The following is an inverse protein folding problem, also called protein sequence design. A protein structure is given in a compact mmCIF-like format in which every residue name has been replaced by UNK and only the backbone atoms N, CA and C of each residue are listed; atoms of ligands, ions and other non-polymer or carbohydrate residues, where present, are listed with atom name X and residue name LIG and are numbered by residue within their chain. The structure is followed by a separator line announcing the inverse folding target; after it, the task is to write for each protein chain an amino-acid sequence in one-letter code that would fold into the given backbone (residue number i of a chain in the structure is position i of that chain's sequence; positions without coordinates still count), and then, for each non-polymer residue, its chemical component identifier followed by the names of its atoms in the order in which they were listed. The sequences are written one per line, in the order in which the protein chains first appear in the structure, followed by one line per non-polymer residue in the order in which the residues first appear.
data_IF_844632590183
#
_entry.id   IF_844632590183
#
_cell.length_a   1.000
_cell.length_b   1.000
_cell.length_c   1.000
_cell.angle_alpha   90.00
_cell.angle_beta   90.00
_cell.angle_gamma   90.00
#
_symmetry.space_group_name_H-M   'P 1'
#
loop_
_entity.id
_entity.type
_entity.pdbx_description
1 polymer ?
#
# COMPACT_ATOMS: atom_id res chain seq x y z
N UNK A 1 14.51 -18.51 -18.27
CA UNK A 1 15.17 -17.63 -17.63
C UNK A 1 13.74 -16.23 -17.22
N UNK A 2 14.04 -16.21 -15.65
CA UNK A 2 12.47 -14.84 -15.33
C UNK A 2 13.57 -13.76 -15.90
N UNK A 3 13.79 -12.98 -16.95
CA UNK A 3 13.95 -11.65 -17.54
C UNK A 3 13.10 -10.97 -16.80
N UNK A 4 13.41 -10.01 -15.83
CA UNK A 4 12.56 -9.43 -14.87
C UNK A 4 12.57 -8.04 -14.78
N UNK A 5 13.48 -7.15 -16.25
CA UNK A 5 13.35 -5.90 -16.05
C UNK A 5 11.88 -5.27 -15.48
N UNK A 6 10.72 -6.12 -15.87
CA UNK A 6 9.54 -5.08 -15.29
C UNK A 6 8.82 -5.68 -14.28
N UNK A 7 9.81 -6.51 -12.86
CA UNK A 7 8.84 -7.62 -12.13
C UNK A 7 8.68 -6.68 -10.82
N UNK A 8 7.28 -6.45 -10.39
CA UNK A 8 6.78 -6.26 -9.63
C UNK A 8 6.70 -6.44 -7.63
N UNK A 9 7.98 -7.09 -8.10
CA UNK A 9 8.21 -7.60 -6.75
C UNK A 9 7.57 -8.20 -5.71
N UNK A 10 6.25 -8.91 -6.53
CA UNK A 10 5.17 -9.89 -5.80
C UNK A 10 5.63 -11.01 -5.42
N UNK A 11 6.89 -11.77 -5.73
CA UNK A 11 7.18 -13.25 -5.12
C UNK A 11 6.30 -14.08 -5.49
N UNK A 12 6.05 -14.17 -6.35
CA UNK A 12 4.89 -15.32 -7.07
C UNK A 12 5.81 -16.82 -7.72
N UNK A 13 7.03 -16.11 -7.75
CA UNK A 13 7.61 -16.96 -8.70
C UNK A 13 8.51 -17.98 -7.44
N UNK A 14 8.87 -17.33 -6.27
CA UNK A 14 9.48 -17.81 -5.16
C UNK A 14 8.40 -19.18 -4.18
N UNK A 15 7.10 -18.29 -4.23
CA UNK A 15 6.28 -19.15 -3.80
C UNK A 15 5.78 -20.38 -4.43
N UNK A 16 5.49 -20.24 -5.92
CA UNK A 16 5.44 -21.26 -6.74
C UNK A 16 6.58 -22.51 -6.80
N UNK A 17 7.83 -21.99 -6.36
CA UNK A 17 9.03 -23.13 -6.82
C UNK A 17 8.90 -24.07 -5.47
N UNK A 18 8.38 -25.44 -6.36
CA UNK A 18 8.33 -26.52 -4.73
C UNK A 18 9.84 -26.67 -4.60
N UNK A 19 10.59 -26.56 -5.22
CA UNK A 19 12.32 -27.11 -4.93
C UNK A 19 12.75 -25.87 -4.28
N UNK A 20 11.86 -24.71 -3.50
CA UNK A 20 13.15 -23.88 -3.14
C UNK A 20 13.47 -23.19 -3.78
N UNK A 21 13.82 -23.30 -5.06
CA UNK A 21 15.24 -22.74 -5.50
C UNK A 21 15.38 -21.00 -6.23
N UNK A 22 14.62 -20.21 -5.15
CA UNK A 22 14.59 -18.86 -5.94
C UNK A 22 13.81 -18.10 -4.46
N UNK A 23 14.67 -17.17 -3.90
CA UNK A 23 15.39 -16.69 -3.03
C UNK A 23 14.80 -15.09 -3.67
N UNK A 24 13.79 -13.79 -2.92
CA UNK A 24 14.21 -12.80 -2.98
C UNK A 24 15.10 -12.02 -2.63
N UNK A 25 16.00 -11.18 -3.36
CA UNK A 25 16.82 -10.11 -2.59
C UNK A 25 16.74 -9.08 -3.59
N UNK A 26 16.93 -7.86 -2.14
CA UNK A 26 17.30 -6.34 -2.49
C UNK A 26 18.22 -6.40 -3.61
N UNK A 27 17.70 -5.88 -5.07
CA UNK A 27 19.45 -5.22 -6.21
C UNK A 27 19.60 -3.72 -5.75
N UNK A 28 20.59 -3.36 -6.42
CA UNK A 28 21.08 -2.13 -5.68
C UNK A 28 20.31 -0.79 -5.87
N UNK A 29 19.41 -0.79 -6.79
CA UNK A 29 18.14 0.30 -6.71
C UNK A 29 16.89 0.02 -5.30
N UNK A 30 17.30 -1.05 -4.75
CA UNK A 30 16.52 -1.57 -3.12
C UNK A 30 15.38 -1.86 -3.77
N UNK A 31 15.03 -3.09 -4.81
CA UNK A 31 13.72 -3.46 -5.11
C UNK A 31 14.28 -5.21 -5.01
N UNK A 32 12.78 -5.86 -4.45
CA UNK A 32 13.69 -7.37 -4.56
C UNK A 32 13.02 -7.91 -6.02
N UNK A 33 14.10 -8.51 -5.96
CA UNK A 33 14.41 -9.32 -7.20
C UNK A 33 14.69 -10.93 -6.89
N UNK A 34 14.43 -11.72 -7.94
CA UNK A 34 14.46 -13.47 -8.08
C UNK A 34 15.30 -13.64 -8.28
N UNK A 35 16.08 -14.29 -6.96
CA UNK A 35 17.69 -14.87 -7.24
C UNK A 35 17.44 -16.48 -7.25
N UNK A 36 17.73 -17.19 -8.15
CA UNK A 36 17.58 -18.54 -8.78
C UNK A 36 19.06 -19.27 -8.36
N UNK A 37 19.04 -20.14 -7.38
CA UNK A 37 19.47 -21.29 -7.02
C UNK A 37 19.96 -22.42 -8.37
N UNK A 38 21.00 -22.60 -9.11
CA UNK A 38 20.65 -23.20 -10.11
C UNK A 38 20.89 -24.61 -9.40
N UNK A 39 21.73 -24.87 -8.42
CA UNK A 39 21.72 -26.26 -8.17
C UNK A 39 20.85 -26.79 -6.93
N UNK A 40 19.90 -26.07 -7.16
CA UNK A 40 18.21 -26.94 -6.75
C UNK A 40 17.19 -26.66 -7.84
N UNK A 41 17.42 -25.54 -9.04
CA UNK A 41 16.66 -25.70 -10.31
C UNK A 41 16.56 -26.55 -10.89
N UNK A 42 15.15 -26.79 -11.10
CA UNK A 42 14.85 -28.44 -12.19
C UNK A 42 14.42 -27.67 -13.68
N UNK A 43 14.32 -26.37 -13.92
CA UNK A 43 14.15 -25.84 -14.77
C UNK A 43 12.41 -25.87 -15.52
N UNK A 44 11.85 -26.26 -14.49
CA UNK A 44 10.62 -26.85 -14.87
C UNK A 44 9.57 -25.60 -15.39
N UNK A 45 9.69 -24.54 -15.96
CA UNK A 45 9.41 -23.29 -16.05
C UNK A 45 7.65 -22.58 -15.17
N UNK A 46 7.97 -23.04 -13.91
CA UNK A 46 6.69 -22.73 -13.08
C UNK A 46 6.57 -20.78 -12.67
N UNK A 47 8.11 -20.55 -12.31
CA UNK A 47 8.36 -19.26 -11.91
C UNK A 47 7.56 -18.14 -13.06
N UNK A 48 7.68 -18.67 -14.55
CA UNK A 48 7.62 -17.82 -15.65
C UNK A 48 5.59 -18.05 -15.84
N UNK A 49 5.44 -19.36 -14.90
CA UNK A 49 3.41 -19.68 -15.99
C UNK A 49 2.98 -18.33 -14.55
N UNK A 50 3.78 -18.96 -13.54
CA UNK A 50 3.28 -17.63 -12.16
C UNK A 50 3.45 -16.24 -12.58
N UNK A 51 3.96 -15.80 -13.10
CA UNK A 51 4.70 -14.58 -12.64
C UNK A 51 3.52 -13.44 -13.47
N UNK A 52 3.06 -12.36 -12.44
CA UNK A 52 1.77 -11.63 -13.18
C UNK A 52 2.60 -10.53 -13.72
N UNK A 53 3.34 -10.18 -14.20
CA UNK A 53 4.46 -8.91 -15.27
C UNK A 53 4.74 -10.13 -16.35
N UNK A 54 4.50 -11.28 -16.64
CA UNK A 54 4.61 -12.21 -17.63
C UNK A 54 3.36 -12.73 -18.47
N UNK A 55 2.64 -12.83 -17.17
CA UNK A 55 1.25 -13.51 -17.68
C UNK A 55 0.32 -12.93 -16.93
N UNK A 56 -0.43 -11.67 -17.25
CA UNK A 56 -1.68 -11.05 -16.57
C UNK A 56 -2.47 -11.65 -16.26
N UNK A 57 -3.08 -11.81 -14.71
CA UNK A 57 -3.63 -12.20 -14.24
C UNK A 57 -5.15 -11.46 -13.73
N UNK A 58 -6.28 -11.83 -14.38
CA UNK A 58 -7.86 -11.61 -13.97
C UNK A 58 -8.69 -11.64 -12.62
N UNK A 59 -8.90 -11.12 -12.05
CA UNK A 59 -9.67 -11.53 -10.95
C UNK A 59 -10.70 -12.69 -11.31
N UNK A 60 -10.62 -14.11 -10.17
CA UNK A 60 -11.53 -15.02 -10.72
C UNK A 60 -12.65 -14.77 -10.52
N UNK A 61 -13.24 -14.15 -9.49
CA UNK A 61 -14.60 -14.03 -9.52
C UNK A 61 -15.48 -13.12 -10.61
N UNK A 62 -14.61 -12.90 -12.01
CA UNK A 62 -15.20 -12.19 -12.80
C UNK A 62 -15.72 -10.45 -12.33
N UNK A 63 -14.86 -9.84 -12.17
CA UNK A 63 -14.92 -8.40 -11.60
C UNK A 63 -15.44 -7.24 -12.80
N UNK A 64 -16.57 -6.72 -12.43
CA UNK A 64 -17.52 -5.65 -13.21
C UNK A 64 -16.30 -4.71 -14.16
N UNK A 65 -16.45 -4.47 -14.90
CA UNK A 65 -15.81 -3.12 -14.99
C UNK A 65 -16.15 -1.39 -14.39
N UNK A 66 -17.64 -1.75 -13.88
CA UNK A 66 -18.04 -0.95 -13.05
C UNK A 66 -18.29 -1.09 -12.20
N UNK A 67 -17.63 -1.29 -10.66
CA UNK A 67 -17.74 -1.44 -9.49
C UNK A 67 -18.84 -1.04 -8.88
N UNK A 68 -19.41 -1.36 -8.10
CA UNK A 68 -20.06 -0.40 -6.74
C UNK A 68 -19.36 0.13 -5.84
N UNK A 69 -19.28 1.47 -5.84
CA UNK A 69 -18.57 2.41 -5.54
C UNK A 69 -19.49 2.92 -4.36
N UNK A 70 -18.63 3.04 -3.12
CA UNK A 70 -18.91 4.20 -1.88
C UNK A 70 -17.74 4.86 -1.50
N UNK A 71 -18.31 6.12 -0.87
CA UNK A 71 -17.54 6.43 0.19
C UNK A 71 -18.21 6.23 1.61
N UNK A 72 -17.00 5.80 2.47
CA UNK A 72 -16.68 5.00 4.08
C UNK A 72 -15.97 5.59 5.06
N UNK A 73 -16.51 5.67 5.99
CA UNK A 73 -15.79 5.50 7.42
C UNK A 73 -16.06 4.58 8.16
N UNK A 74 -15.22 4.41 9.05
CA UNK A 74 -15.94 3.63 10.70
C UNK A 74 -16.53 4.65 11.70
N UNK A 75 -17.35 3.86 12.08
CA UNK A 75 -18.02 4.27 13.10
C UNK A 75 -17.36 4.48 14.65
N UNK A 76 -16.84 3.55 14.83
CA UNK A 76 -15.82 3.42 15.82
C UNK A 76 -14.52 4.45 15.43
N UNK A 77 -14.49 5.64 16.45
CA UNK A 77 -13.67 6.54 15.68
C UNK A 77 -12.07 6.07 16.70
N UNK A 78 -12.29 5.07 17.57
CA UNK A 78 -10.54 4.74 18.12
C UNK A 78 -9.58 4.11 16.12
N UNK A 79 -10.79 3.04 15.70
CA UNK A 79 -10.74 2.48 14.65
C UNK A 79 -10.39 3.48 13.38
N UNK A 80 -11.38 4.44 13.27
CA UNK A 80 -10.97 5.47 12.21
C UNK A 80 -9.76 6.44 12.63
N UNK A 81 -9.09 6.81 13.68
CA UNK A 81 -7.88 7.91 14.23
C UNK A 81 -7.01 6.81 13.89
N UNK A 82 -6.83 5.65 14.10
CA UNK A 82 -5.66 5.04 13.73
C UNK A 82 -5.23 4.17 12.83
N UNK A 83 -5.98 4.53 11.65
CA UNK A 83 -6.14 4.08 10.47
C UNK A 83 -5.65 5.11 9.83
N UNK A 84 -5.26 4.98 8.50
CA UNK A 84 -4.80 5.94 7.29
C UNK A 84 -5.47 7.00 6.54
N UNK A 85 -7.00 6.35 6.51
CA UNK A 85 -8.19 6.76 6.04
C UNK A 85 -9.53 6.35 6.81
N UNK A 86 -10.89 6.33 6.15
CA UNK A 86 -11.78 5.73 6.53
C UNK A 86 -12.62 4.60 8.00
N UNK A 87 -10.76 3.77 7.73
CA UNK A 87 -10.90 2.58 8.74
C UNK A 87 -11.52 1.45 8.01
N UNK A 88 -11.74 1.21 6.89
CA UNK A 88 -12.90 -0.01 6.49
C UNK A 88 -11.69 -1.16 6.79
N UNK A 89 -10.72 -0.90 6.31
CA UNK A 89 -9.73 -2.56 6.18
C UNK A 89 -9.41 -2.87 7.47
N UNK A 90 -9.87 -2.14 8.41
CA UNK A 90 -9.79 -2.74 10.53
C UNK A 90 -11.25 -3.10 10.43
N UNK A 91 -12.36 -2.76 9.95
CA UNK A 91 -13.78 -3.41 10.16
C UNK A 91 -13.51 -4.54 9.44
N UNK A 92 -13.41 -4.62 8.32
CA UNK A 92 -13.73 -6.04 7.32
C UNK A 92 -12.89 -6.96 8.21
N UNK A 93 -11.09 -6.43 8.34
CA UNK A 93 -10.23 -7.37 9.32
C UNK A 93 -11.18 -8.10 10.20
N UNK A 94 -11.32 -7.41 11.31
CA UNK A 94 -12.41 -7.81 12.09
C UNK A 94 -13.19 -8.54 12.54
N UNK A 95 -14.49 -8.91 11.66
CA UNK A 95 -15.43 -9.00 10.70
C UNK A 95 -14.90 -10.44 10.83
N UNK A 96 -13.93 -10.59 9.94
CA UNK A 96 -12.90 -12.04 9.26
C UNK A 96 -12.27 -12.81 10.93
N UNK A 97 -11.72 -12.27 11.54
CA UNK A 97 -11.29 -12.45 12.81
C UNK A 97 -12.17 -12.96 14.02
N UNK A 98 -13.38 -11.86 14.08
CA UNK A 98 -14.99 -12.46 15.07
C UNK A 98 -15.03 -14.25 14.98
N UNK A 99 -15.23 -14.36 13.41
CA UNK A 99 -15.74 -15.40 12.78
C UNK A 99 -14.75 -16.78 12.71
N UNK A 100 -13.43 -16.79 13.54
CA UNK A 100 -12.00 -17.43 13.16
C UNK A 100 -11.64 -17.22 12.15
N UNK A 101 -11.80 -16.53 11.71
CA UNK A 101 -11.04 -16.75 10.11
C UNK A 101 -9.48 -16.10 10.85
N UNK A 102 -8.62 -15.58 9.40
CA UNK A 102 -7.53 -15.26 9.34
C UNK A 102 -7.14 -14.30 8.39
N UNK A 103 -6.44 -13.12 8.65
CA UNK A 103 -5.88 -11.96 7.98
C UNK A 103 -4.71 -11.94 7.63
N UNK A 104 -4.08 -11.69 6.65
CA UNK A 104 -2.83 -11.47 5.79
C UNK A 104 -3.04 -9.61 5.27
N UNK A 105 -1.56 -9.05 6.37
CA UNK A 105 -1.31 -7.89 5.43
C UNK A 105 0.02 -7.47 5.92
N UNK A 106 0.35 -6.47 5.05
CA UNK A 106 1.84 -5.29 6.14
C UNK A 106 1.93 -5.15 7.50
N UNK A 107 2.97 -5.77 8.03
CA UNK A 107 3.59 -5.31 9.18
C UNK A 107 4.75 -4.19 9.01
N UNK A 108 5.28 -3.64 9.53
CA UNK A 108 6.80 -3.24 10.15
C UNK A 108 7.56 -4.05 10.97
N UNK A 109 8.48 -5.13 10.20
CA UNK A 109 9.34 -5.98 10.98
C UNK A 109 10.14 -5.90 11.32
N UNK A 110 10.95 -4.92 11.19
CA UNK A 110 12.28 -3.87 11.60
C UNK A 110 11.72 -2.54 11.25
N UNK A 111 12.91 -1.79 11.79
CA UNK A 111 12.82 -0.45 11.43
C UNK A 111 12.81 -0.15 10.00
N UNK A 112 12.92 -0.51 8.97
CA UNK A 112 13.32 -0.85 7.69
C UNK A 112 12.52 -1.94 6.96
N UNK A 113 12.02 -2.84 7.40
CA UNK A 113 12.09 -3.78 6.93
C UNK A 113 10.52 -4.36 7.58
N UNK A 114 9.45 -4.23 5.97
CA UNK A 114 8.16 -4.11 6.39
C UNK A 114 8.09 -5.93 5.39
N UNK A 115 6.89 -6.56 5.88
CA UNK A 115 6.49 -7.98 5.09
C UNK A 115 5.29 -8.20 5.84
N UNK A 116 4.81 -9.05 4.66
CA UNK A 116 3.67 -9.76 4.89
C UNK A 116 3.31 -10.36 6.31
N UNK A 117 2.63 -10.63 7.02
CA UNK A 117 2.34 -11.91 8.58
C UNK A 117 0.40 -12.15 8.17
N UNK A 118 0.60 -12.63 9.11
CA UNK A 118 -0.48 -13.96 9.23
C UNK A 118 -1.25 -13.24 10.47
N UNK A 119 -2.36 -12.99 10.89
CA UNK A 119 -3.03 -12.29 11.79
C UNK A 119 -3.94 -13.08 12.26
N UNK A 120 -4.00 -13.75 13.66
CA UNK A 120 -5.12 -14.66 13.85
C UNK A 120 -6.11 -14.08 15.00
N UNK A 121 -5.67 -12.90 15.93
CA UNK A 121 -6.79 -11.90 17.06
C UNK A 121 -6.54 -10.65 16.53
N UNK A 122 -7.31 -9.81 17.03
CA UNK A 122 -7.70 -8.57 17.28
C UNK A 122 -6.51 -8.10 17.76
N UNK A 123 -5.55 -8.48 18.54
CA UNK A 123 -4.56 -7.44 19.46
C UNK A 123 -3.49 -7.31 18.71
N UNK A 124 -3.26 -8.50 17.83
CA UNK A 124 -2.08 -7.93 16.49
C UNK A 124 -2.57 -7.32 15.12
N UNK A 125 -3.91 -7.48 15.05
CA UNK A 125 -4.82 -6.58 13.74
C UNK A 125 -3.90 -4.93 13.95
N UNK A 126 -3.16 -4.46 14.88
CA UNK A 126 -2.87 -2.76 14.92
C UNK A 126 -1.75 -3.14 14.34
N UNK A 127 -0.39 -3.98 14.09
CA UNK A 127 0.47 -4.21 13.22
C UNK A 127 0.28 -3.97 12.13
N UNK A 128 -1.22 -4.76 11.13
CA UNK A 128 -1.30 -4.07 9.68
C UNK A 128 -2.24 -3.05 9.28
N UNK A 129 -2.74 -2.52 10.52
CA UNK A 129 -2.92 -1.17 10.56
C UNK A 129 -1.92 -0.04 9.96
N UNK A 130 -2.41 1.35 9.12
CA UNK A 130 -1.94 2.39 8.39
C UNK A 130 -1.21 1.93 7.32
N UNK A 131 -1.23 2.92 6.18
CA UNK A 131 -0.38 2.55 4.65
C UNK A 131 1.09 2.50 5.59
N UNK A 132 1.79 1.63 4.50
CA UNK A 132 3.58 1.59 4.63
C UNK A 132 4.09 1.82 3.52
N UNK A 133 4.55 2.81 2.91
CA UNK A 133 4.95 3.66 1.63
C UNK A 133 6.50 3.03 1.89
N UNK A 134 6.37 1.70 1.93
CA UNK A 134 7.89 1.02 1.29
C UNK A 134 7.66 -0.09 0.44
N UNK A 135 8.44 -0.34 -0.22
CA UNK A 135 8.01 -2.06 -0.92
C UNK A 135 8.41 -3.00 0.42
N UNK A 136 7.16 -3.96 0.14
CA UNK A 136 7.19 -5.19 1.22
C UNK A 136 7.94 -6.34 1.17
N UNK A 137 8.15 -6.88 1.74
CA UNK A 137 8.55 -8.31 1.25
C UNK A 137 7.09 -9.21 1.32
N UNK A 138 7.11 -10.20 0.50
CA UNK A 138 5.78 -10.77 0.68
C UNK A 138 6.04 -11.95 1.72
N UNK A 139 7.37 -12.64 1.31
CA UNK A 139 8.17 -14.25 1.78
C UNK A 139 7.33 -14.54 1.22
N UNK A 140 7.22 -16.44 1.98
CA UNK A 140 6.64 -17.54 1.30
C UNK A 140 4.76 -17.54 1.80
N UNK A 141 4.27 -16.07 2.07
CA UNK A 141 2.86 -16.09 2.50
C UNK A 141 2.13 -16.51 1.58
N UNK A 142 1.79 -16.71 0.41
CA UNK A 142 1.10 -17.16 -0.49
C UNK A 142 0.65 -19.25 -0.48
N UNK A 143 2.02 -19.47 0.64
CA UNK A 143 2.05 -20.96 1.09
C UNK A 143 0.81 -20.51 2.18
N UNK A 144 0.96 -19.99 3.56
CA UNK A 144 0.35 -20.12 4.32
C UNK A 144 -1.38 -19.82 4.13
N UNK A 145 -1.40 -19.01 2.90
CA UNK A 145 -3.04 -18.69 2.76
C UNK A 145 -3.25 -20.03 2.02
N UNK A 146 -2.39 -20.94 1.07
CA UNK A 146 -3.20 -21.76 0.69
C UNK A 146 -3.14 -23.04 1.94
N UNK A 147 -2.67 -23.16 2.89
CA UNK A 147 -3.01 -23.93 3.90
C UNK A 147 -3.98 -23.40 4.66
N UNK A 148 -4.87 -22.80 4.81
CA UNK A 148 -5.14 -21.88 5.94
C UNK A 148 -6.69 -22.59 4.67
N UNK A 149 -6.69 -22.03 3.55
CA UNK A 149 -7.91 -22.32 2.70
C UNK A 149 -8.03 -23.77 2.88
N UNK A 150 -7.20 -24.67 2.51
CA UNK A 150 -6.91 -26.05 2.59
C UNK A 150 -7.89 -26.33 3.82
N UNK A 151 -7.54 -26.07 4.77
CA UNK A 151 -8.02 -26.41 6.18
C UNK A 151 -9.46 -25.53 6.22
N UNK A 152 -9.91 -25.44 5.05
CA UNK A 152 -11.30 -24.83 5.19
C UNK A 152 -11.39 -23.31 6.12
N UNK A 153 -10.24 -22.31 6.66
CA UNK A 153 -10.29 -21.37 7.35
C UNK A 153 -10.47 -20.09 6.17
N UNK A 154 -11.44 -19.17 6.75
CA UNK A 154 -11.73 -18.17 6.03
C UNK A 154 -10.34 -16.90 6.08
N UNK A 155 -9.93 -16.65 5.26
CA UNK A 155 -8.38 -15.48 5.06
C UNK A 155 -8.91 -14.58 4.13
N UNK A 156 -8.99 -13.29 5.08
CA UNK A 156 -8.84 -12.12 3.92
C UNK A 156 -7.17 -11.61 3.89
N UNK A 157 -6.92 -11.74 2.64
CA UNK A 157 -5.67 -11.17 2.02
C UNK A 157 -5.54 -9.66 1.68
N UNK A 158 -4.85 -9.11 2.59
CA UNK A 158 -5.13 -7.64 2.19
C UNK A 158 -3.22 -7.12 1.23
N UNK A 159 -3.59 -6.37 0.26
CA UNK A 159 -2.12 -5.98 -0.62
C UNK A 159 -2.21 -5.07 -1.20
N UNK A 160 -0.86 -4.95 -2.48
CA UNK A 160 -1.10 -4.05 -3.44
C UNK A 160 -1.22 -5.17 -4.58
N UNK A 161 -2.67 -4.27 -5.78
CA UNK A 161 -2.74 -4.78 -6.77
C UNK A 161 -1.86 -6.29 -7.42
N UNK A 162 -0.62 -6.11 -7.76
CA UNK A 162 0.75 -6.67 -8.35
C UNK A 162 0.57 -7.97 -7.35
N UNK A 163 0.64 -7.69 -5.93
CA UNK A 163 0.47 -8.95 -4.70
C UNK A 163 -0.57 -9.93 -4.72
N UNK A 164 -1.66 -8.94 -4.88
CA UNK A 164 -3.20 -10.01 -4.96
C UNK A 164 -3.22 -10.69 -6.67
N UNK A 165 -2.98 -10.26 -7.51
CA UNK A 165 -2.23 -11.24 -8.33
C UNK A 165 -1.44 -11.93 -8.77
N UNK A 166 0.17 -11.89 -7.96
CA UNK A 166 0.61 -12.71 -6.86
C UNK A 166 0.11 -13.92 -6.47
N UNK A 167 -0.56 -13.53 -5.73
CA UNK A 167 -1.55 -14.82 -4.73
C UNK A 167 -2.21 -15.70 -5.58
N UNK A 168 -3.15 -15.28 -6.39
CA UNK A 168 -3.50 -16.01 -7.37
C UNK A 168 -3.42 -16.53 -8.24
N UNK A 169 -1.91 -16.14 -9.36
CA UNK A 169 -1.20 -17.01 -9.93
C UNK A 169 -0.91 -18.27 -9.03
N UNK A 170 -0.56 -18.23 -7.86
CA UNK A 170 0.24 -18.98 -7.24
C UNK A 170 -1.15 -20.02 -6.81
N UNK A 171 -2.01 -19.37 -6.40
CA UNK A 171 -3.40 -20.10 -6.18
C UNK A 171 -3.59 -21.28 -7.61
N UNK A 172 -3.47 -20.77 -8.63
CA UNK A 172 -3.96 -20.89 -9.57
C UNK A 172 -4.98 -20.83 -10.35
N UNK A 173 -5.04 -20.28 -11.81
CA UNK A 173 -6.42 -19.09 -12.68
C UNK A 173 -7.43 -19.61 -12.62
N UNK A 174 -7.77 -20.77 -12.10
CA UNK A 174 -9.51 -21.13 -11.71
C UNK A 174 -9.79 -21.55 -10.25
N UNK A 175 -8.93 -21.83 -9.54
CA UNK A 175 -8.71 -21.83 -8.30
C UNK A 175 -9.94 -20.61 -7.76
N UNK A 176 -10.99 -20.59 -7.45
CA UNK A 176 -12.37 -20.63 -6.73
C UNK A 176 -12.21 -20.73 -5.29
N UNK A 177 -12.34 -19.71 -4.09
CA UNK A 177 -12.21 -20.34 -3.07
C UNK A 177 -12.86 -19.39 -2.25
N UNK A 178 -14.14 -20.07 -1.68
CA UNK A 178 -15.52 -19.65 -1.48
C UNK A 178 -15.24 -18.85 0.02
N UNK A 179 -13.46 -19.28 0.91
CA UNK A 179 -13.26 -18.78 2.03
C UNK A 179 -12.28 -17.59 1.51
N UNK A 180 -11.66 -17.40 0.47
CA UNK A 180 -10.81 -16.10 0.18
C UNK A 180 -11.51 -15.45 -0.16
N UNK A 181 -11.03 -14.34 1.00
CA UNK A 181 -11.70 -12.60 0.63
C UNK A 181 -10.38 -11.71 0.11
N UNK A 182 -10.32 -10.92 -0.66
CA UNK A 182 -8.90 -10.41 -1.62
C UNK A 182 -9.55 -8.41 -1.16
N UNK A 183 -8.49 -7.44 -0.40
CA UNK A 183 -8.60 -6.51 -0.37
C UNK A 183 -7.32 -5.73 -1.01
N UNK A 184 -7.67 -5.08 -2.21
CA UNK A 184 -6.16 -4.37 -2.67
C UNK A 184 -6.65 -2.69 -2.42
N UNK A 185 -5.37 -2.18 -2.46
CA UNK A 185 -5.09 -0.72 -2.28
C UNK A 185 -5.29 0.09 -3.39
N UNK A 186 -6.49 1.04 -3.74
CA UNK A 186 -5.34 2.62 -5.02
C UNK A 186 -4.30 2.62 -4.80
N UNK A 187 -3.13 1.82 -5.17
CA UNK A 187 -1.70 2.00 -5.23
C UNK A 187 -1.36 2.93 -5.60
N UNK A 188 -0.50 3.91 -5.43
CA UNK A 188 0.67 4.73 -6.24
C UNK A 188 1.61 4.50 -6.59
N UNK A 189 2.16 3.12 -5.87
CA UNK A 189 3.56 2.79 -6.30
C UNK A 189 4.14 1.72 -5.49
N UNK A 190 5.72 1.12 -5.51
CA UNK A 190 6.01 0.53 -4.52
C UNK A 190 7.96 1.40 -4.32
N UNK A 191 7.26 1.91 -3.47
CA UNK A 191 8.90 2.99 -3.12
C UNK A 191 10.35 1.67 -2.70
N UNK A 192 11.23 2.54 -3.49
CA UNK A 192 12.78 1.78 -3.23
C UNK A 192 12.87 1.75 -1.36
N UNK A 193 13.13 0.42 -0.77
CA UNK A 193 13.58 0.01 0.29
C UNK A 193 14.52 0.90 1.06
N UNK A 194 16.01 0.85 -0.09
CA UNK A 194 16.99 1.38 -0.08
C UNK A 194 17.06 3.32 0.24
N UNK A 195 16.13 3.74 -0.78
CA UNK A 195 15.80 5.27 0.30
C UNK A 195 15.32 5.26 1.30
N UNK A 196 14.35 4.53 1.83
CA UNK A 196 13.98 4.45 2.99
C UNK A 196 14.88 4.25 4.27
N UNK A 197 15.92 3.05 4.21
CA UNK A 197 16.97 3.19 4.58
C UNK A 197 17.60 4.19 5.10
N UNK A 198 17.66 4.97 3.85
CA UNK A 198 19.06 6.37 3.49
C UNK A 198 18.72 7.48 4.47
N UNK A 199 16.85 7.56 4.31
CA UNK A 199 16.18 8.44 5.13
C UNK A 199 16.34 8.13 6.66
N UNK A 200 15.60 6.76 6.76
CA UNK A 200 15.90 6.52 8.40
C UNK A 200 17.42 6.80 8.93
N UNK A 201 18.52 6.69 8.11
CA UNK A 201 19.99 6.14 8.87
C UNK A 201 20.37 7.46 9.13
N UNK A 202 19.74 8.46 8.27
CA UNK A 202 20.09 10.41 8.41
C UNK A 202 19.46 10.86 9.30
N UNK A 203 18.27 10.65 9.53
CA UNK A 203 17.46 10.59 11.22
C UNK A 203 17.93 9.89 12.03
N UNK A 204 18.18 8.72 12.31
CA UNK A 204 19.49 8.51 13.46
C UNK A 204 20.27 9.44 13.65
N UNK A 205 20.69 9.85 12.75
CA UNK A 205 22.29 10.26 12.70
C UNK A 205 22.29 12.15 13.25
N UNK A 206 21.16 12.16 12.73
CA UNK A 206 20.91 13.91 13.08
C UNK A 206 20.18 13.71 14.44
N UNK A 207 19.27 12.92 14.87
CA UNK A 207 18.83 12.99 16.15
C UNK A 207 19.73 11.86 17.35
N UNK A 208 20.46 11.35 16.88
CA UNK A 208 21.58 10.62 17.65
C UNK A 208 20.70 9.73 18.59
N UNK A 209 20.49 8.73 17.69
CA UNK A 209 18.48 7.92 18.46
C UNK A 209 18.50 6.92 17.25
N UNK A 210 17.82 5.98 17.66
CA UNK A 210 17.23 4.38 16.85
C UNK A 210 15.92 5.28 16.68
N UNK A 211 15.37 4.94 15.46
CA UNK A 211 13.82 4.62 14.66
C UNK A 211 13.57 3.44 15.26
N UNK A 212 12.53 2.97 16.02
CA UNK A 212 11.81 2.02 16.28
C UNK A 212 10.80 1.55 15.30
N UNK A 213 9.69 2.90 14.68
CA UNK A 213 8.60 2.31 14.37
C UNK A 213 8.34 3.58 13.56
N UNK A 214 7.70 3.37 12.18
CA UNK A 214 6.99 4.52 11.12
C UNK A 214 5.40 4.70 11.00
N UNK A 215 4.66 5.87 11.47
CA UNK A 215 3.96 5.63 10.78
C UNK A 215 3.98 6.89 9.57
N UNK A 216 3.34 6.58 8.63
CA UNK A 216 3.16 7.14 7.74
C UNK A 216 1.87 8.12 7.10
N UNK A 217 1.11 8.18 7.77
CA UNK A 217 -0.21 8.79 7.34
C UNK A 217 -1.03 9.05 8.63
N UNK A 218 0.22 9.72 9.94
CA UNK A 218 0.02 10.54 11.42
C UNK A 218 -1.56 11.35 11.04
N UNK A 219 -2.85 11.24 11.32
CA UNK A 219 -4.01 11.89 11.12
C UNK A 219 -4.32 13.08 12.14
N UNK A 220 -3.06 13.16 13.18
CA UNK A 220 -3.19 14.46 14.24
C UNK A 220 -3.25 15.81 13.72
N UNK A 221 -2.79 16.12 12.38
CA UNK A 221 -3.16 17.36 11.67
C UNK A 221 -3.64 17.96 10.74
N UNK A 222 -4.74 16.33 11.06
CA UNK A 222 -6.05 16.39 9.71
C UNK A 222 -5.59 14.98 8.55
N UNK A 223 -6.70 14.34 7.95
CA UNK A 223 -6.42 13.85 6.90
C UNK A 223 -5.67 14.48 5.80
N UNK A 224 -6.16 15.30 5.50
CA UNK A 224 -5.31 16.21 4.10
C UNK A 224 -4.49 16.53 4.19
N UNK A 225 -3.64 16.88 5.75
CA UNK A 225 -2.04 17.24 5.85
C UNK A 225 -1.88 16.41 6.99
N UNK A 226 -2.10 15.04 6.64
CA UNK A 226 -1.28 13.47 7.60
C UNK A 226 0.27 14.37 7.96
N UNK A 227 1.01 13.67 8.70
CA UNK A 227 2.22 13.79 8.75
C UNK A 227 2.86 12.20 8.76
N UNK A 228 4.31 11.88 8.47
CA UNK A 228 4.98 11.12 8.83
C UNK A 228 5.80 11.29 10.00
N UNK A 229 4.96 9.96 11.27
CA UNK A 229 5.30 10.25 12.73
C UNK A 229 6.73 8.65 12.66
N UNK A 230 7.56 9.61 13.09
CA UNK A 230 8.44 7.77 13.54
C UNK A 230 8.87 8.37 15.28
N UNK A 231 8.86 6.72 15.83
CA UNK A 231 9.22 7.09 17.50
C UNK A 231 10.56 6.42 17.36
N UNK A 232 11.52 7.57 18.37
CA UNK A 232 13.02 6.88 18.55
C UNK A 232 13.03 6.86 19.87
N UNK A 233 13.56 5.94 20.03
CA UNK A 233 14.92 5.64 21.51
C UNK A 233 16.58 6.15 21.29
N UNK A 234 16.99 7.08 22.98
CA UNK A 234 18.20 7.35 22.44
C UNK A 234 18.87 6.15 22.90
N UNK A 235 20.37 6.82 23.28
CA UNK A 235 21.22 5.47 23.78
C UNK A 235 20.87 5.80 25.27
N UNK A 236 20.33 6.88 25.73
CA UNK A 236 20.26 6.78 27.02
C UNK A 236 19.06 6.11 27.39
N UNK A 237 18.12 5.40 26.65
CA UNK A 237 16.73 4.82 26.82
C UNK A 237 15.14 5.91 26.50
N UNK A 238 15.51 7.26 26.37
CA UNK A 238 14.84 8.21 26.25
C UNK A 238 14.00 8.17 25.08
N UNK A 239 12.32 7.51 25.24
CA UNK A 239 11.78 7.74 23.64
C UNK A 239 10.95 8.87 23.54
N UNK A 240 11.13 9.50 22.17
CA UNK A 240 10.18 10.42 21.84
C UNK A 240 10.44 10.58 20.38
N UNK A 241 9.21 11.10 20.03
CA UNK A 241 9.02 11.37 18.43
C UNK A 241 9.06 12.83 17.44
N UNK A 242 8.96 12.10 16.53
CA UNK A 242 9.87 13.32 15.64
C UNK A 242 8.31 13.03 14.33
N UNK A 243 7.71 14.25 13.53
CA UNK A 243 6.65 14.26 13.12
C UNK A 243 6.36 15.37 11.88
N UNK A 244 6.46 15.08 10.76
CA UNK A 244 6.47 16.09 10.00
C UNK A 244 5.68 16.10 9.07
N UNK A 245 4.56 17.12 8.54
CA UNK A 245 3.78 16.96 7.73
C UNK A 245 3.69 16.64 5.88
N UNK A 246 3.47 15.88 5.48
CA UNK A 246 3.15 15.58 3.99
C UNK A 246 4.01 16.92 3.00
N UNK A 247 3.60 17.64 3.65
CA UNK A 247 4.40 18.99 2.60
C UNK A 247 5.91 19.48 3.07
N UNK A 248 6.17 18.98 4.54
CA UNK A 248 7.51 19.44 5.10
C UNK A 248 8.39 17.81 4.67
N UNK A 249 7.85 16.82 5.05
CA UNK A 249 8.75 15.42 5.16
C UNK A 249 9.70 15.38 3.51
N UNK A 250 10.33 15.06 3.70
CA UNK A 250 11.62 15.06 2.42
C UNK A 250 11.64 13.53 1.93
N UNK A 251 11.00 12.90 2.57
CA UNK A 251 10.82 11.17 2.06
C UNK A 251 9.35 11.33 1.38
N UNK A 252 8.48 11.93 1.70
CA UNK A 252 7.24 11.86 1.11
C UNK A 252 7.00 12.53 -0.08
N UNK A 253 7.86 13.70 0.09
CA UNK A 253 7.71 14.20 -1.53
C UNK A 253 8.76 13.35 -2.12
N UNK A 254 9.66 12.79 -1.89
CA UNK A 254 10.24 11.89 -2.83
C UNK A 254 9.40 10.46 -3.31
N UNK A 255 8.49 10.66 -2.80
CA UNK A 255 7.62 9.37 -2.98
C UNK A 255 6.49 9.56 -3.96
N UNK A 256 6.03 10.94 -3.89
CA UNK A 256 4.61 11.73 -4.41
C UNK A 256 5.43 12.06 -5.98
N UNK A 257 6.50 12.24 -5.90
CA UNK A 257 7.36 12.96 -7.14
C UNK A 257 7.61 11.58 -7.73
N UNK A 258 7.26 10.23 -7.39
CA UNK A 258 7.87 9.13 -7.98
C UNK A 258 9.06 9.02 -8.27
N UNK A 259 10.13 9.22 -8.07
CA UNK A 259 11.70 9.63 -7.89
C UNK A 259 12.17 7.82 -7.76
N UNK A 260 11.15 7.40 -6.62
CA UNK A 260 11.81 6.07 -5.82
C UNK A 260 11.02 4.91 -5.96
N UNK A 261 10.12 4.72 -7.44
CA UNK A 261 9.08 3.79 -7.37
C UNK A 261 9.75 2.76 -8.43
N UNK A 262 9.73 1.51 -8.30
CA UNK A 262 10.11 0.85 -9.16
C UNK A 262 9.45 1.07 -10.47
N UNK A 263 10.36 0.21 -11.14
CA UNK A 263 9.98 0.83 -12.57
C UNK A 263 8.53 -0.02 -13.27
N UNK A 264 8.30 -1.06 -12.58
CA UNK A 264 6.53 -1.50 -12.96
C UNK A 264 5.67 -1.04 -12.35
N UNK A 265 5.76 -0.11 -11.81
CA UNK A 265 5.01 0.84 -11.26
C UNK A 265 4.36 1.76 -12.66
N UNK A 266 5.29 2.22 -13.16
CA UNK A 266 4.57 2.93 -14.36
C UNK A 266 4.17 2.53 -15.97
N UNK A 267 4.31 1.35 -15.88
CA UNK A 267 3.49 0.11 -16.48
C UNK A 267 2.81 -0.75 -16.13
N UNK A 268 2.12 -0.16 -15.09
CA UNK A 268 1.01 -1.28 -13.88
C UNK A 268 0.19 -1.76 -14.90
N UNK A 269 -0.19 -3.01 -14.95
CA UNK A 269 -1.50 -4.01 -15.66
C UNK A 269 -2.37 -3.60 -14.98
N UNK A 270 -2.37 -3.40 -13.34
CA UNK A 270 -3.06 -4.01 -12.30
C UNK A 270 -4.03 -2.20 -11.64
N UNK A 271 -3.24 -0.87 -12.17
CA UNK A 271 -4.30 0.16 -11.62
C UNK A 271 -4.93 0.52 -13.19
N UNK A 272 -5.97 -0.20 -13.52
CA UNK A 272 -7.18 -0.15 -14.34
C UNK A 272 -8.23 -0.76 -13.89
N UNK A 273 -9.52 -0.51 -14.79
CA UNK A 273 -10.53 -1.36 -14.13
C UNK A 273 -10.88 -2.40 -15.32
N UNK A 274 -11.06 -3.83 -15.15
CA UNK A 274 -12.07 -4.24 -13.49
C UNK A 274 -10.70 -4.05 -12.83
N UNK A 275 -10.84 -4.13 -11.40
CA UNK A 275 -10.17 -4.71 -10.10
C UNK A 275 -9.43 -5.28 -9.94
N UNK A 276 -8.32 -6.16 -9.57
CA UNK A 276 -7.83 -7.44 -9.35
C UNK A 276 -8.54 -7.86 -8.30
N UNK A 277 -8.62 -7.57 -7.04
CA UNK A 277 -9.41 -7.78 -5.84
C UNK A 277 -10.56 -7.52 -5.59
N UNK A 278 -11.52 -8.69 -4.69
CA UNK A 278 -12.97 -8.45 -4.13
C UNK A 278 -13.32 -7.05 -3.72
N UNK A 279 -12.57 -6.43 -2.88
CA UNK A 279 -12.37 -5.03 -2.39
C UNK A 279 -11.44 -3.85 -2.85
N UNK A 280 -11.56 -2.89 -3.49
CA UNK A 280 -10.51 -2.14 -3.10
C UNK A 280 -11.00 -0.78 -2.46
N UNK A 281 -9.68 -0.71 -1.61
CA UNK A 281 -9.84 0.36 -1.02
C UNK A 281 -8.63 1.76 -1.21
N UNK A 282 -9.28 3.06 -0.97
CA UNK A 282 -7.87 4.28 -1.16
C UNK A 282 -8.84 5.17 0.15
N UNK A 283 -7.80 6.44 -0.43
CA UNK A 283 -8.43 7.48 -0.03
C UNK A 283 -9.29 8.51 -1.16
N UNK A 284 -10.46 8.51 -0.38
CA UNK A 284 -11.82 9.61 -1.30
C UNK A 284 -11.06 10.89 -1.41
N UNK A 285 -9.97 10.89 -2.22
CA UNK A 285 -9.48 12.81 -2.36
C UNK A 285 -11.09 13.59 -3.19
N UNK A 286 -11.22 14.45 -2.12
CA UNK A 286 -12.52 15.58 -3.12
C UNK A 286 -13.37 15.01 -2.64
N UNK A 287 -14.00 13.94 -1.36
CA UNK A 287 -14.98 13.95 -0.97
C UNK A 287 -15.37 14.94 -0.05
N UNK A 288 -14.88 15.78 -0.13
CA UNK A 288 -15.55 17.25 0.72
C UNK A 288 -16.42 18.27 -0.55
N UNK A 289 -15.82 18.22 -1.85
CA UNK A 289 -16.84 18.77 -2.55
C UNK A 289 -17.93 17.50 -3.42
N UNK A 290 -17.61 16.77 -3.27
CA UNK A 290 -19.00 15.09 -3.77
C UNK A 290 -19.55 15.32 -2.84
N UNK A 291 -19.61 14.65 -2.05
CA UNK A 291 -20.08 14.02 -0.92
C UNK A 291 -19.64 14.76 0.37
N UNK A 292 -20.40 15.93 0.59
CA UNK A 292 -19.90 17.19 1.63
C UNK A 292 -20.45 16.61 3.37
N UNK A 293 -21.35 15.76 2.92
CA UNK A 293 -22.36 15.55 4.61
C UNK A 293 -21.54 14.40 5.04
N UNK A 294 -20.70 13.43 4.57
CA UNK A 294 -19.86 12.70 4.86
C UNK A 294 -18.45 12.71 4.89
N UNK A 295 -17.94 14.59 4.78
CA UNK A 295 -16.54 14.62 5.21
C UNK A 295 -16.43 15.57 6.63
N UNK A 296 -15.76 15.35 7.43
CA UNK A 296 -14.97 15.88 8.42
C UNK A 296 -13.49 15.97 8.87
N UNK A 297 -12.91 15.87 7.66
CA UNK A 297 -11.47 15.85 7.52
C UNK A 297 -10.65 14.41 8.42
N UNK A 298 -11.09 13.82 9.07
CA UNK A 298 -10.80 12.19 9.84
C UNK A 298 -10.69 11.49 8.94
N UNK A 299 -10.21 11.41 7.80
CA UNK A 299 -10.68 10.46 7.15
C UNK A 299 -11.50 9.70 6.50
N UNK A 300 -11.70 9.73 4.64
CA UNK A 300 -12.66 8.85 4.52
C UNK A 300 -12.59 7.64 3.20
N UNK A 301 -12.87 7.31 3.18
CA UNK A 301 -12.24 5.52 1.85
C UNK A 301 -12.96 5.70 0.89
N UNK A 302 -12.24 5.52 0.10
CA UNK A 302 -13.86 5.16 -1.16
C UNK A 302 -12.98 3.59 -1.40
N UNK A 303 -14.23 2.92 -1.67
CA UNK A 303 -14.65 1.70 -1.57
C UNK A 303 -14.86 1.09 -2.66
N UNK A 304 -14.38 -0.11 -3.71
CA UNK A 304 -14.69 -0.21 -4.80
C UNK A 304 -14.99 -1.74 -4.29
N UNK A 305 -16.48 -1.90 -4.88
CA UNK A 305 -16.85 -3.30 -4.37
C UNK A 305 -16.69 -4.02 -5.85
N UNK A 306 -15.72 -4.92 -6.43
CA UNK A 306 -15.32 -5.67 -7.36
C UNK A 306 -16.26 -7.12 -7.40
N UNK A 307 -16.58 -7.97 -6.76
CA UNK A 307 -16.96 -8.61 -7.02
C UNK A 307 -18.29 -9.62 -5.85
N UNK A 308 -19.25 -10.14 -5.85
CA UNK A 308 -20.26 -11.05 -5.15
C UNK A 308 -19.29 -11.30 -4.55
N UNK A 309 -18.39 -11.51 -3.89
CA UNK A 309 -17.70 -12.20 -2.72
C UNK A 309 -16.95 -10.85 -1.75
N UNK A 310 -16.83 -10.30 -2.64
CA UNK A 310 -17.03 -8.15 -2.05
C UNK A 310 -17.92 -7.83 -1.39
N UNK A 311 -19.01 -7.94 -2.24
CA UNK A 311 -20.31 -7.44 -1.93
C UNK A 311 -20.53 -8.18 -0.76
N UNK A 312 -20.51 -9.49 -0.35
CA UNK A 312 -21.30 -10.40 0.37
C UNK A 312 -20.53 -9.52 1.61
N UNK A 313 -18.82 -10.13 1.67
CA UNK A 313 -18.16 -9.35 3.01
C UNK A 313 -18.72 -7.85 3.27
N UNK A 314 -18.85 -6.78 2.22
CA UNK A 314 -19.28 -5.32 2.72
C UNK A 314 -20.81 -5.38 3.55
N UNK A 315 -21.46 -6.39 3.08
CA UNK A 315 -22.72 -6.25 3.94
C UNK A 315 -22.94 -6.92 4.89
N UNK A 316 -21.87 -7.44 5.75
CA UNK A 316 -21.39 -8.05 6.89
C UNK A 316 -21.09 -7.00 8.08
N UNK A 317 -20.98 -5.89 7.83
CA UNK A 317 -19.93 -3.95 7.96
C UNK A 317 -21.23 -3.03 8.43
N UNK A 318 -21.94 -3.17 7.06
CA UNK A 318 -22.42 -2.27 7.16
C UNK A 318 -23.16 -1.21 8.30
N UNK A 319 -22.89 -2.23 9.27
CA UNK A 319 -23.51 -1.61 11.06
C UNK A 319 -22.94 -1.01 11.07
N UNK A 320 -21.20 -1.39 11.03
CA UNK A 320 -20.42 -0.85 11.55
C UNK A 320 -19.53 0.74 10.73
N UNK A 321 -20.25 1.15 10.01
CA UNK A 321 -19.71 1.92 9.29
C UNK A 321 -20.61 2.81 9.10
N UNK A 322 -20.24 4.27 8.76
CA UNK A 322 -21.09 5.26 7.67
C UNK A 322 -20.54 5.44 6.56
N UNK A 323 -21.96 5.43 5.50
CA UNK A 323 -21.11 5.44 3.86
C UNK A 323 -22.46 5.85 3.18
N UNK A 324 -21.60 6.17 2.00
CA UNK A 324 -22.98 6.36 0.83
C UNK A 324 -22.54 6.23 -0.24
N UNK A 325 -23.49 5.82 -1.39
CA UNK A 325 -23.29 5.53 -2.51
C UNK A 325 -22.62 6.47 -3.48
N UNK A 326 -21.55 6.46 -4.37
CA UNK A 326 -20.93 7.30 -5.28
C UNK A 326 -20.84 6.41 -6.86
N UNK A 327 -20.15 7.55 -7.45
CA UNK A 327 -19.44 6.86 -9.09
C UNK A 327 -18.50 6.74 -9.12
N UNK A 328 -18.07 5.74 -9.74
CA UNK A 328 -16.55 5.26 -9.56
C UNK A 328 -16.01 6.38 -10.69
N UNK A 329 -16.54 6.90 -11.21
CA UNK A 329 -16.37 8.33 -12.68
C UNK A 329 -15.68 9.46 -11.61
N UNK A 330 -16.31 9.84 -10.72
CA UNK A 330 -16.17 10.79 -9.81
C UNK A 330 -15.04 10.21 -8.99
N UNK A 331 -14.80 9.18 -8.24
CA UNK A 331 -13.65 8.77 -7.59
C UNK A 331 -12.74 8.33 -8.75
N UNK A 332 -12.85 7.93 -9.37
CA UNK A 332 -11.36 8.43 -10.40
C UNK A 332 -10.92 9.25 -10.97
N UNK A 333 -12.15 10.87 -11.60
CA UNK A 333 -11.65 11.70 -11.42
C UNK A 333 -10.80 12.53 -10.22
N UNK A 334 -10.89 12.03 -8.34
CA UNK A 334 -10.42 12.61 -7.70
C UNK A 334 -9.45 11.34 -7.19
N UNK A 335 -8.99 10.60 -7.85
CA UNK A 335 -8.16 9.46 -7.49
C UNK A 335 -7.92 8.49 -8.82
N UNK A 336 -6.73 9.35 -9.61
CA UNK A 336 -5.85 8.85 -10.71
C UNK A 336 -5.76 7.39 -10.70
N UNK A 337 -5.03 6.62 -9.42
CA UNK A 337 -4.60 5.52 -9.52
C UNK A 337 -5.49 4.35 -9.26
N UNK A 338 -6.93 4.91 -9.64
CA UNK A 338 -7.97 3.91 -9.77
C UNK A 338 -7.85 3.42 -10.83
N UNK A 339 -7.53 4.00 -12.35
CA UNK A 339 -7.62 3.36 -13.39
C UNK A 339 -6.49 4.14 -14.53
N UNK A 340 -5.02 4.55 -13.60
CA UNK A 340 -4.04 4.72 -14.73
C UNK A 340 -2.93 4.73 -13.44
N UNK A 341 -2.14 4.32 -13.72
CA UNK A 341 -1.01 3.78 -13.19
C UNK A 341 0.20 5.24 -12.89
N UNK A 342 0.54 5.37 -12.00
CA UNK A 342 1.62 6.36 -11.55
C UNK A 342 2.91 6.50 -12.84
N UNK A 343 3.24 8.06 -13.24
CA UNK A 343 4.29 8.48 -13.81
C UNK A 343 5.03 8.21 -13.38
N UNK A 344 6.31 7.63 -14.31
CA UNK A 344 7.83 7.62 -13.62
C UNK A 344 8.58 8.93 -14.05
N UNK A 345 9.17 9.48 -12.79
CA UNK A 345 9.79 10.86 -12.83
C UNK A 345 11.12 10.86 -14.02
N UNK A 346 11.00 11.97 -14.79
CA UNK A 346 12.10 11.74 -15.87
C UNK A 346 13.95 11.91 -15.01
N UNK A 347 13.87 11.65 -14.03
CA UNK A 347 14.99 11.85 -13.25
C UNK A 347 15.01 10.75 -12.29
N UNK A 348 14.00 9.49 -12.55
CA UNK A 348 14.23 8.43 -11.82
C UNK A 348 15.86 7.64 -11.73
N UNK A 349 15.41 7.16 -12.74
CA UNK A 349 16.94 6.80 -13.35
C UNK A 349 18.06 7.22 -12.98
N UNK A 350 18.63 8.29 -12.74
CA UNK A 350 19.76 8.93 -12.00
C UNK A 350 19.51 8.87 -11.18
N UNK A 351 18.41 9.44 -10.21
CA UNK A 351 18.01 9.23 -8.72
C UNK A 351 18.52 8.22 -8.04
N UNK A 352 18.08 6.80 -8.54
CA UNK A 352 18.32 5.41 -7.91
C UNK A 352 19.34 5.12 -8.29
N UNK A 353 20.29 5.42 -9.53
CA UNK A 353 22.17 5.50 -9.95
C UNK A 353 22.89 6.05 -9.13
N UNK A 354 22.31 6.94 -7.75
CA UNK A 354 23.37 7.77 -7.10
C UNK A 354 23.14 7.17 -6.09
N UNK A 355 22.29 6.53 -5.45
CA UNK A 355 21.97 5.74 -4.29
C UNK A 355 22.96 5.36 -3.85
N UNK A 356 23.91 4.96 -4.34
CA UNK A 356 25.19 4.39 -3.96
C UNK A 356 26.30 5.20 -3.51
N UNK A 357 26.29 6.46 -3.76
CA UNK A 357 27.63 7.55 -3.75
C UNK A 357 26.86 8.66 -3.29
N UNK A 358 25.35 8.62 -2.55
CA UNK A 358 24.66 9.58 -2.07
C UNK A 358 24.44 9.62 -0.69
N UNK A 359 23.72 10.67 -0.03
CA UNK A 359 23.52 10.42 1.20
C UNK A 359 21.85 10.91 0.73
N UNK A 360 20.78 10.95 1.83
CA UNK A 360 19.87 11.16 1.57
C UNK A 360 19.65 12.75 1.15
N UNK A 361 20.07 13.79 1.90
CA UNK A 361 19.55 14.57 2.16
C UNK A 361 20.51 15.14 0.61
N UNK A 362 21.76 14.95 0.33
CA UNK A 362 22.55 15.31 -1.08
C UNK A 362 21.25 15.04 -2.58
N UNK A 363 21.12 13.83 -1.99
CA UNK A 363 19.92 13.45 -3.28
C UNK A 363 18.41 14.02 -3.38
N UNK A 364 18.07 14.26 -2.38
CA UNK A 364 16.86 15.45 -2.11
C UNK A 364 17.16 16.54 -2.96
N UNK A 365 18.57 17.41 -1.83
CA UNK A 365 19.03 18.55 -2.72
C UNK A 365 19.13 18.79 -4.41
N UNK A 366 19.73 17.68 -5.04
CA UNK A 366 20.43 17.69 -6.17
C UNK A 366 18.52 17.45 -7.27
N UNK A 367 18.30 16.13 -6.50
CA UNK A 367 16.85 15.86 -7.68
C UNK A 367 15.45 16.32 -7.74
N UNK A 368 15.25 16.91 -6.01
CA UNK A 368 14.00 17.68 -6.17
C UNK A 368 14.09 19.26 -5.97
N UNK A 369 14.14 19.98 -7.40
CA UNK A 369 13.92 21.16 -7.55
C UNK A 369 12.88 21.89 -6.99
N UNK A 370 13.40 23.14 -6.55
CA UNK A 370 12.36 24.19 -5.85
C UNK A 370 11.22 24.19 -6.63
N UNK A 371 9.44 23.78 -6.13
CA UNK A 371 8.78 24.15 -6.80
C UNK A 371 8.69 25.61 -7.74
N UNK A 372 8.57 25.48 -8.94
CA UNK A 372 8.20 26.77 -9.53
C UNK A 372 7.31 27.87 -8.61
N UNK A 373 7.77 29.55 -9.12
CA UNK A 373 6.53 29.92 -8.91
C UNK A 373 5.58 30.27 -8.62
N UNK A 374 4.74 29.40 -9.71
CA UNK A 374 3.75 29.31 -10.07
C UNK A 374 2.91 27.82 -9.71
N UNK A 375 4.08 26.75 -8.92
CA UNK A 375 3.32 25.62 -8.13
C UNK A 375 3.59 26.45 -6.41
N UNK A 376 4.46 27.62 -6.35
CA UNK A 376 4.32 28.39 -4.88
C UNK A 376 2.98 28.71 -4.50
N UNK A 377 2.64 29.44 -5.51
CA UNK A 377 0.74 30.40 -5.75
C UNK A 377 0.45 29.27 -5.70
N UNK A 378 -0.04 28.63 -6.84
CA UNK A 378 -0.99 27.42 -6.20
C UNK A 378 -1.05 26.62 -5.04
N UNK A 379 -0.08 26.39 -4.39
CA UNK A 379 0.28 25.60 -3.26
C UNK A 379 -0.58 26.74 -1.99
N UNK A 380 -0.17 27.95 -1.55
CA UNK A 380 -0.49 29.07 -0.75
C UNK A 380 -2.06 29.28 -0.87
N UNK A 381 -2.45 29.86 -2.23
CA UNK A 381 -3.66 29.54 -2.78
C UNK A 381 -4.86 28.91 -2.20
N UNK A 382 -4.10 27.56 -2.16
CA UNK A 382 -5.00 26.38 -1.65
C UNK A 382 -5.29 25.57 -0.49
N UNK A 383 -4.05 26.57 0.32
CA UNK A 383 -3.77 26.19 1.75
C UNK A 383 -4.42 27.17 2.14
N UNK A 384 -4.61 28.89 1.57
CA UNK A 384 -5.72 29.65 2.23
C UNK A 384 -7.20 29.37 2.06
N UNK A 385 -7.01 28.51 1.26
CA UNK A 385 -8.78 28.17 0.52
C UNK A 385 -9.21 27.33 1.84
N UNK A 386 -8.19 26.02 2.14
CA UNK A 386 -8.52 24.97 3.33
C UNK A 386 -8.38 25.33 4.46
N UNK A 387 -7.92 26.76 5.02
CA UNK A 387 -7.95 27.54 6.52
C UNK A 387 -9.31 28.28 6.19
N UNK A 388 -9.13 28.83 5.17
CA UNK A 388 -11.13 29.88 5.22
C UNK A 388 -11.67 29.13 4.97
N UNK A 389 -12.21 27.52 4.50
CA UNK A 389 -13.55 26.49 4.90
C UNK A 389 -13.29 26.44 6.10
N UNK A 390 -12.07 25.77 6.79
CA UNK A 390 -12.19 25.76 8.43
C UNK A 390 -12.59 26.63 9.32
N UNK A 391 -12.50 28.15 8.87
CA UNK A 391 -12.43 29.12 9.79
C UNK A 391 -14.26 29.63 9.84
N UNK A 392 -14.96 29.45 8.70
CA UNK A 392 -16.17 29.98 8.31
C UNK A 392 -17.21 29.01 8.28
N UNK A 393 -17.25 27.85 8.14
CA UNK A 393 -18.09 26.51 7.86
C UNK A 393 -18.12 25.80 9.40
N UNK A 394 -17.30 26.49 10.31
CA UNK A 394 -17.76 26.03 12.19
C UNK A 394 -18.84 26.69 12.70
#
# INVERSE_FOLDING_TARGET
MLNCSECSSCAACANACTRNAISMQLNSEGFYRPIIDEKKCVQCGLCEKVCPSVNIVDNPNNAPKEPQTFAAYAKDEKIRSSSSSGGIFSVLAEQILDNGGVVVGVAQLAKSHFGHIVVENKADLEKLRGSKYVLADVGLVYRDVRSYLKANRTVLFSGTPCQIAGLYAVLGKTATYANLFTVDVVCHGSPSVKVFEKYIAEIEKDKSAFVLSTSFRDKRKGWGLYSMTSSLNTISGECFQISETVDKNKYLQVFLRNLCLNASCSTCHYAKLPRIADITLGDYWGVDRHHPDIYDDKGTSVVLINTDNGKKLFETIKEKINYCESDIHIAASCQRNITRPSIAHRKRKAFLKDLDYMNFSDLYTKYMTEPTILQKIYRLTWKQLHILKNVFFK
#
